data_IF_506347250260
#
_entry.id   IF_506347250260
#
_cell.length_a   1.000
_cell.length_b   1.000
_cell.length_c   1.000
_cell.angle_alpha   90.00
_cell.angle_beta   90.00
_cell.angle_gamma   90.00
#
_symmetry.space_group_name_H-M   'P 1'
#
loop_
_entity.id
_entity.type
_entity.pdbx_description
1 polymer ?
#
# COMPACT_ATOMS: atom_id res chain seq x y z
N UNK A 1 -6.21 -77.49 61.66
CA UNK A 1 -6.33 -76.63 62.64
C UNK A 1 -6.47 -75.79 62.86
N UNK A 2 -7.23 -74.69 62.98
CA UNK A 2 -8.84 -74.93 63.30
C UNK A 2 -9.66 -74.19 62.42
N UNK A 3 -10.68 -74.51 62.97
CA UNK A 3 -12.00 -73.94 61.93
C UNK A 3 -12.85 -72.90 62.68
N UNK A 4 -14.06 -72.09 61.63
CA UNK A 4 -15.44 -72.02 62.00
C UNK A 4 -15.43 -70.62 63.40
N UNK A 5 -16.30 -69.69 62.48
CA UNK A 5 -17.35 -69.08 62.64
C UNK A 5 -17.96 -68.31 62.34
N UNK A 6 -18.96 -68.57 61.60
CA UNK A 6 -20.39 -67.33 60.87
C UNK A 6 -20.70 -66.50 62.19
N UNK A 7 -20.95 -65.31 62.43
CA UNK A 7 -22.47 -64.65 62.68
C UNK A 7 -22.84 -63.65 62.30
N UNK A 8 -24.72 -63.91 62.18
CA UNK A 8 -25.48 -63.37 61.33
C UNK A 8 -25.94 -61.69 61.73
N UNK A 9 -26.38 -60.70 60.61
CA UNK A 9 -27.69 -59.78 60.65
C UNK A 9 -27.68 -59.17 62.24
N UNK A 10 -27.75 -57.88 61.86
CA UNK A 10 -29.27 -57.25 62.27
C UNK A 10 -29.35 -55.59 61.57
N UNK A 11 -30.69 -55.99 60.78
CA UNK A 11 -31.15 -54.82 59.89
C UNK A 11 -31.40 -53.54 61.01
N UNK A 12 -31.61 -52.92 61.44
CA UNK A 12 -32.44 -51.63 61.34
C UNK A 12 -32.73 -50.35 60.75
N UNK A 13 -33.40 -50.56 59.88
CA UNK A 13 -34.32 -49.26 59.29
C UNK A 13 -34.81 -48.64 60.36
N UNK A 14 -34.47 -47.35 60.56
CA UNK A 14 -35.89 -46.06 60.98
C UNK A 14 -35.42 -44.47 60.33
N UNK A 15 -36.05 -44.08 59.55
CA UNK A 15 -36.45 -42.74 59.71
C UNK A 15 -35.15 -41.60 58.64
N UNK A 16 -35.67 -41.27 57.98
CA UNK A 16 -36.83 -40.05 57.32
C UNK A 16 -36.58 -39.58 55.95
N UNK A 17 -37.89 -38.96 55.84
CA UNK A 17 -38.89 -38.35 54.66
C UNK A 17 -37.84 -37.62 53.81
N UNK A 18 -38.94 -37.31 52.74
CA UNK A 18 -38.75 -36.05 51.91
C UNK A 18 -37.53 -35.84 50.82
N UNK A 19 -37.51 -35.79 50.09
CA UNK A 19 -38.75 -35.08 48.53
C UNK A 19 -37.69 -34.84 47.51
N UNK A 20 -38.31 -34.46 46.50
CA UNK A 20 -38.09 -33.73 45.31
C UNK A 20 -37.14 -34.59 44.28
N UNK A 21 -37.61 -34.69 43.09
CA UNK A 21 -37.65 -34.54 41.68
C UNK A 21 -36.74 -33.48 41.32
N UNK A 22 -36.29 -33.70 40.11
CA UNK A 22 -35.60 -33.04 39.33
C UNK A 22 -34.86 -32.09 39.28
N UNK A 23 -33.13 -32.54 39.09
CA UNK A 23 -32.26 -31.13 38.51
C UNK A 23 -31.48 -31.78 37.12
N UNK A 24 -31.97 -31.90 36.26
CA UNK A 24 -31.31 -32.38 34.72
C UNK A 24 -31.65 -30.92 33.45
N UNK A 25 -31.25 -29.85 34.39
CA UNK A 25 -31.10 -29.09 33.59
C UNK A 25 -30.07 -27.71 34.65
N UNK A 26 -28.87 -27.69 33.89
CA UNK A 26 -27.73 -26.75 34.15
C UNK A 26 -26.65 -26.92 33.07
N UNK A 27 -26.07 -27.88 32.49
CA UNK A 27 -25.16 -27.68 31.94
C UNK A 27 -25.55 -27.49 30.10
N UNK A 28 -26.79 -27.92 29.22
CA UNK A 28 -27.03 -27.57 28.47
C UNK A 28 -27.18 -25.94 27.87
N UNK A 29 -27.38 -25.37 28.95
CA UNK A 29 -27.89 -23.95 28.96
C UNK A 29 -27.00 -23.36 28.53
N UNK A 30 -25.72 -23.37 29.27
CA UNK A 30 -24.36 -22.62 29.43
C UNK A 30 -23.65 -23.04 28.09
N UNK A 31 -24.07 -24.61 27.52
CA UNK A 31 -23.10 -24.51 25.92
C UNK A 31 -24.18 -24.10 25.29
N UNK A 32 -25.63 -23.86 25.04
CA UNK A 32 -26.32 -22.97 24.09
C UNK A 32 -26.25 -21.48 24.21
N UNK A 33 -26.30 -21.30 25.77
CA UNK A 33 -25.58 -19.50 25.25
C UNK A 33 -24.34 -19.20 24.88
N UNK A 34 -23.39 -20.30 25.31
CA UNK A 34 -21.82 -20.72 24.37
C UNK A 34 -21.69 -20.06 22.99
N UNK A 35 -22.57 -21.09 22.51
CA UNK A 35 -22.70 -21.55 21.24
C UNK A 35 -23.98 -20.21 20.48
N UNK A 36 -24.52 -19.53 21.08
CA UNK A 36 -25.26 -18.04 20.51
C UNK A 36 -24.45 -17.56 20.21
N UNK A 37 -23.48 -17.05 21.80
CA UNK A 37 -22.74 -15.98 22.07
C UNK A 37 -21.90 -16.20 20.41
N UNK A 38 -20.97 -17.08 20.05
CA UNK A 38 -20.01 -17.11 18.91
C UNK A 38 -21.01 -17.51 17.49
N UNK A 39 -22.07 -17.39 17.33
CA UNK A 39 -23.32 -17.22 16.47
C UNK A 39 -23.29 -15.43 16.09
N UNK A 40 -23.60 -14.82 17.13
CA UNK A 40 -23.69 -13.30 17.39
C UNK A 40 -22.19 -12.57 16.87
N UNK A 41 -21.25 -13.26 17.69
CA UNK A 41 -19.86 -12.58 16.86
C UNK A 41 -19.83 -12.95 15.09
N UNK A 42 -20.14 -13.95 15.43
CA UNK A 42 -19.50 -14.37 13.42
C UNK A 42 -20.66 -13.57 12.30
N UNK A 43 -21.74 -13.14 12.90
CA UNK A 43 -23.15 -12.73 12.64
C UNK A 43 -22.54 -10.82 12.61
N UNK A 44 -21.70 -10.48 13.21
CA UNK A 44 -21.48 -9.37 13.83
C UNK A 44 -20.15 -8.57 13.09
N UNK A 45 -19.53 -9.75 12.81
CA UNK A 45 -18.39 -9.74 11.80
C UNK A 45 -18.25 -9.51 10.44
N UNK A 46 -19.23 -10.42 10.36
CA UNK A 46 -19.55 -10.66 8.76
C UNK A 46 -20.40 -9.17 8.19
N UNK A 47 -20.82 -8.64 9.14
CA UNK A 47 -21.88 -7.23 9.03
C UNK A 47 -20.71 -6.11 9.16
N UNK A 48 -19.96 -6.41 9.87
CA UNK A 48 -18.60 -5.36 9.76
C UNK A 48 -17.65 -5.65 8.38
N UNK A 49 -17.51 -6.63 8.34
CA UNK A 49 -16.91 -6.91 6.42
C UNK A 49 -17.24 -6.67 5.97
N UNK A 50 -18.79 -6.77 5.83
CA UNK A 50 -19.24 -6.38 4.53
C UNK A 50 -20.07 -4.87 5.00
N UNK A 51 -20.14 -4.37 5.68
CA UNK A 51 -20.33 -2.62 5.37
C UNK A 51 -18.82 -2.00 5.48
N UNK A 52 -17.28 -2.50 6.02
CA UNK A 52 -16.38 -1.87 5.36
C UNK A 52 -16.07 -2.44 3.70
N UNK A 53 -16.55 -3.37 3.24
CA UNK A 53 -16.60 -3.57 1.30
C UNK A 53 -17.77 -2.52 0.97
N UNK A 54 -19.08 -2.84 1.56
CA UNK A 54 -20.00 -1.57 1.25
C UNK A 54 -19.82 -0.22 1.40
N UNK A 55 -18.54 0.43 2.04
CA UNK A 55 -17.87 2.11 1.70
C UNK A 55 -17.27 1.54 1.26
N UNK A 56 -16.57 1.05 0.38
CA UNK A 56 -15.79 1.49 -0.83
C UNK A 56 -17.13 1.74 -1.65
N UNK A 57 -17.34 3.08 -2.02
CA UNK A 57 -18.25 3.54 -2.97
C UNK A 57 -17.30 2.84 -4.15
N UNK A 58 -17.82 2.33 -5.13
CA UNK A 58 -17.30 1.52 -6.44
C UNK A 58 -17.49 3.14 -6.74
N UNK A 59 -16.11 3.62 -6.74
CA UNK A 59 -15.63 5.16 -7.56
C UNK A 59 -15.14 4.08 -9.06
N UNK A 60 -16.55 4.51 -10.03
CA UNK A 60 -16.15 4.31 -11.37
C UNK A 60 -15.00 4.57 -11.95
N UNK A 61 -14.21 3.12 -12.56
CA UNK A 61 -13.19 3.04 -12.58
C UNK A 61 -13.16 4.15 -13.50
N UNK A 62 -11.99 4.92 -13.86
CA UNK A 62 -11.91 6.64 -14.91
C UNK A 62 -11.72 5.52 -16.19
N UNK A 63 -12.45 6.28 -16.86
CA UNK A 63 -12.66 5.73 -18.39
C UNK A 63 -11.42 6.23 -18.93
N UNK A 64 -10.09 5.38 -19.33
CA UNK A 64 -9.11 6.05 -20.04
C UNK A 64 -9.11 6.72 -21.54
N UNK A 65 -10.29 6.80 -22.13
CA UNK A 65 -10.80 7.60 -23.58
C UNK A 65 -11.59 8.58 -23.15
N UNK A 66 -11.67 9.11 -21.92
CA UNK A 66 -12.17 10.44 -21.42
C UNK A 66 -11.37 11.39 -22.08
N UNK A 67 -12.37 12.68 -22.71
CA UNK A 67 -11.60 13.04 -23.97
C UNK A 67 -10.48 14.18 -23.82
N UNK A 68 -10.15 14.41 -22.58
CA UNK A 68 -8.57 14.80 -22.01
C UNK A 68 -7.67 13.88 -21.94
N UNK A 69 -7.76 12.45 -21.61
CA UNK A 69 -6.59 11.72 -21.37
C UNK A 69 -6.17 10.98 -22.75
N UNK A 70 -7.14 11.27 -24.23
CA UNK A 70 -6.38 10.75 -25.16
C UNK A 70 -5.63 11.81 -25.69
N UNK A 71 -5.82 12.80 -25.34
CA UNK A 71 -4.93 13.57 -25.92
C UNK A 71 -3.54 14.04 -25.61
N UNK A 72 -2.79 13.61 -24.10
CA UNK A 72 -1.89 13.40 -24.12
C UNK A 72 -1.35 11.80 -24.02
N UNK A 73 -1.96 10.85 -24.45
CA UNK A 73 -1.87 9.80 -24.62
C UNK A 73 -1.70 8.75 -23.56
N UNK A 74 -2.37 9.52 -22.11
CA UNK A 74 -2.75 9.40 -21.02
C UNK A 74 -3.68 7.35 -21.14
N UNK A 75 -4.61 7.87 -22.17
CA UNK A 75 -4.86 6.97 -22.35
C UNK A 75 -3.99 5.24 -22.56
N UNK A 76 -2.63 5.01 -22.94
CA UNK A 76 -2.11 4.16 -23.36
C UNK A 76 -1.83 3.68 -21.88
N UNK A 77 -1.77 4.59 -20.56
CA UNK A 77 -0.97 4.02 -19.49
C UNK A 77 -1.68 3.81 -18.54
N UNK A 78 -1.14 2.93 -17.33
CA UNK A 78 -1.45 2.39 -16.63
C UNK A 78 -2.52 3.47 -15.25
N UNK A 79 -2.05 5.20 -15.45
CA UNK A 79 -2.63 5.74 -14.29
C UNK A 79 -2.95 6.52 -15.53
N UNK A 80 -3.70 6.69 -16.09
CA UNK A 80 -4.31 7.35 -16.76
C UNK A 80 -4.99 8.81 -16.65
N UNK A 81 -5.85 8.82 -15.50
CA UNK A 81 -5.94 9.97 -14.34
C UNK A 81 -4.75 10.73 -13.84
N UNK A 82 -4.18 10.19 -13.74
CA UNK A 82 -2.98 10.77 -12.65
C UNK A 82 -2.02 10.95 -13.63
N UNK A 83 -1.31 10.67 -15.14
CA UNK A 83 -0.95 11.19 -16.06
C UNK A 83 -1.79 12.47 -16.57
N UNK A 84 -3.31 12.59 -16.52
CA UNK A 84 -3.81 13.63 -17.24
C UNK A 84 -3.76 14.93 -16.82
N UNK A 85 -4.00 14.59 -15.11
CA UNK A 85 -4.16 15.76 -14.27
C UNK A 85 -2.73 16.24 -14.56
N UNK A 86 -1.80 15.45 -14.41
CA UNK A 86 -0.33 16.29 -14.34
C UNK A 86 -0.03 16.65 -15.40
N UNK A 87 -0.01 16.15 -17.06
CA UNK A 87 -0.13 16.74 -17.61
C UNK A 87 -0.58 18.56 -18.64
N UNK A 88 -2.05 17.83 -18.52
CA UNK A 88 -2.74 19.16 -18.49
C UNK A 88 -2.61 20.39 -17.52
N UNK A 89 -1.82 19.76 -16.45
CA UNK A 89 -1.43 21.36 -15.33
C UNK A 89 0.05 22.37 -15.94
N UNK A 90 1.11 21.42 -16.93
CA UNK A 90 1.54 22.06 -17.66
C UNK A 90 1.97 22.21 -19.05
N UNK A 91 1.45 21.82 -20.08
CA UNK A 91 0.84 21.68 -21.06
C UNK A 91 -0.50 21.66 -21.72
N UNK A 92 -0.59 23.02 -22.68
CA UNK A 92 -1.78 23.11 -23.05
C UNK A 92 -1.44 22.32 -24.42
N UNK A 93 -3.17 22.13 -25.14
CA UNK A 93 -3.80 21.35 -26.04
C UNK A 93 -2.65 21.61 -27.29
N UNK A 94 -2.54 22.85 -27.65
CA UNK A 94 -2.24 23.70 -28.58
C UNK A 94 -0.57 23.10 -29.04
N UNK A 95 0.06 22.45 -28.10
CA UNK A 95 1.59 22.42 -27.94
C UNK A 95 1.69 20.78 -29.05
N UNK A 96 0.65 20.20 -28.27
CA UNK A 96 0.51 19.04 -28.78
C UNK A 96 1.06 19.11 -30.73
N UNK A 97 0.34 19.63 -30.89
CA UNK A 97 0.45 19.76 -32.47
C UNK A 97 2.04 19.99 -32.91
N UNK A 98 3.09 20.05 -32.59
CA UNK A 98 3.98 19.75 -32.79
C UNK A 98 4.98 18.07 -32.66
N UNK A 99 3.68 17.43 -32.47
CA UNK A 99 4.47 15.85 -32.53
C UNK A 99 4.39 15.78 -31.06
N UNK A 100 4.74 14.28 -31.12
CA UNK A 100 5.13 13.80 -29.73
C UNK A 100 6.01 14.22 -28.91
N UNK A 101 6.91 14.58 -29.33
CA UNK A 101 8.43 15.54 -28.85
C UNK A 101 7.98 15.90 -27.01
N UNK A 102 6.94 16.90 -27.28
CA UNK A 102 6.37 18.27 -26.06
C UNK A 102 6.01 17.11 -24.98
N UNK A 103 5.38 16.15 -25.88
CA UNK A 103 4.51 15.63 -24.88
C UNK A 103 5.39 14.41 -24.23
N UNK A 104 6.34 13.97 -24.55
CA UNK A 104 7.27 12.90 -23.89
C UNK A 104 8.35 13.60 -22.99
N UNK A 105 8.62 14.85 -23.37
CA UNK A 105 9.76 16.33 -22.69
C UNK A 105 8.83 16.39 -21.20
N UNK A 106 7.82 16.69 -21.04
CA UNK A 106 6.84 17.28 -20.29
C UNK A 106 6.38 15.74 -19.54
N UNK A 107 6.45 14.64 -19.86
CA UNK A 107 6.18 13.35 -18.90
C UNK A 107 7.30 13.11 -18.41
N UNK A 108 9.01 13.36 -18.70
CA UNK A 108 9.98 13.44 -17.97
C UNK A 108 10.01 14.30 -16.72
N UNK A 109 9.90 15.71 -17.18
CA UNK A 109 9.56 16.91 -16.17
C UNK A 109 8.61 17.10 -15.34
N UNK A 110 7.55 16.04 -15.51
CA UNK A 110 6.48 16.08 -14.47
C UNK A 110 7.39 14.80 -13.25
N UNK A 111 7.90 13.52 -13.83
CA UNK A 111 8.41 13.06 -13.27
C UNK A 111 9.76 13.06 -12.56
N UNK A 112 10.98 13.79 -12.76
CA UNK A 112 11.50 14.64 -12.35
C UNK A 112 10.88 15.78 -11.07
N UNK A 113 10.40 16.47 -11.63
CA UNK A 113 9.40 17.49 -10.86
C UNK A 113 8.67 16.56 -9.65
N UNK A 114 8.34 15.50 -9.20
CA UNK A 114 7.86 14.38 -8.86
C UNK A 114 9.30 14.21 -7.62
N UNK A 115 10.08 13.20 -8.29
CA UNK A 115 11.41 12.92 -7.46
C UNK A 115 11.80 14.18 -6.59
N UNK A 116 12.12 15.40 -7.80
CA UNK A 116 12.87 16.60 -6.27
C UNK A 116 12.02 16.77 -5.42
N UNK A 117 10.67 16.55 -5.38
CA UNK A 117 9.65 16.99 -4.08
C UNK A 117 9.92 16.25 -3.47
N UNK A 118 10.22 14.80 -3.80
CA UNK A 118 10.84 13.63 -2.65
C UNK A 118 12.31 14.17 -2.29
N UNK A 119 13.16 14.67 -2.61
CA UNK A 119 14.54 14.78 -2.20
C UNK A 119 14.54 16.34 -1.10
N UNK A 120 13.79 17.08 -1.26
CA UNK A 120 13.44 17.93 -0.59
C UNK A 120 12.92 17.10 0.61
N UNK A 121 11.66 16.36 0.36
CA UNK A 121 10.94 15.53 2.19
C UNK A 121 11.88 14.95 2.75
N UNK A 122 13.22 14.30 1.50
CA UNK A 122 13.62 13.39 2.48
C UNK A 122 15.11 14.34 3.63
N UNK A 123 15.34 15.49 2.88
CA UNK A 123 16.51 16.42 3.03
C UNK A 123 15.58 17.08 4.31
N UNK A 124 14.15 17.63 4.61
CA UNK A 124 13.51 17.87 5.88
C UNK A 124 13.50 17.26 6.75
N UNK A 125 13.01 15.60 6.92
CA UNK A 125 12.91 14.27 7.54
C UNK A 125 14.35 14.23 8.09
N UNK A 126 15.14 14.18 7.47
CA UNK A 126 16.77 13.68 7.70
C UNK A 126 17.06 14.97 8.74
N UNK A 127 17.12 16.70 8.18
CA UNK A 127 17.14 17.33 9.12
C UNK A 127 16.25 18.08 10.42
N UNK A 128 15.61 17.53 10.81
CA UNK A 128 14.01 17.51 11.42
C UNK A 128 14.35 16.51 12.90
N UNK A 129 15.30 15.27 12.60
CA UNK A 129 15.28 14.36 13.95
C UNK A 129 16.98 14.11 13.84
N UNK A 130 17.15 14.08 15.41
CA UNK A 130 18.40 13.49 15.18
C UNK A 130 18.04 11.79 15.84
N UNK A 131 16.62 11.74 15.55
CA UNK A 131 16.77 10.16 15.51
C UNK A 131 16.84 9.00 14.22
N UNK A 132 17.23 9.82 13.66
CA UNK A 132 17.73 9.18 12.33
C UNK A 132 19.36 8.82 12.31
N UNK A 133 20.20 8.85 13.25
CA UNK A 133 21.57 8.68 13.21
C UNK A 133 21.58 7.11 14.28
N UNK A 134 21.90 6.69 13.60
CA UNK A 134 22.28 4.56 13.40
C UNK A 134 20.86 3.93 13.61
N UNK A 135 19.77 5.09 13.05
CA UNK A 135 18.92 3.70 13.47
C UNK A 135 17.96 3.29 12.06
N UNK A 136 17.23 2.12 12.20
CA UNK A 136 16.95 1.39 10.97
C UNK A 136 16.33 2.12 9.74
N UNK A 137 15.69 2.49 10.24
CA UNK A 137 14.96 3.90 9.32
C UNK A 137 15.87 4.87 8.84
N UNK A 138 16.80 5.47 9.53
CA UNK A 138 17.85 6.01 8.77
C UNK A 138 18.48 5.88 7.71
N UNK A 139 18.96 4.19 7.78
CA UNK A 139 19.22 3.68 6.89
C UNK A 139 18.90 3.63 6.05
N UNK A 140 16.99 3.72 5.72
CA UNK A 140 16.36 3.33 4.86
C UNK A 140 15.90 4.40 4.25
N UNK A 141 16.11 5.77 4.73
CA UNK A 141 16.21 6.52 4.34
C UNK A 141 17.29 7.25 3.55
N UNK A 142 18.62 7.16 3.70
CA UNK A 142 19.62 6.87 3.74
C UNK A 142 19.70 6.09 2.29
N UNK A 143 19.57 4.88 2.04
CA UNK A 143 19.39 4.43 0.45
C UNK A 143 18.32 4.69 -0.17
N UNK A 144 17.21 5.07 0.31
CA UNK A 144 16.47 5.90 -0.85
C UNK A 144 16.97 7.08 -1.08
N UNK A 145 17.83 8.00 -0.53
CA UNK A 145 18.00 9.38 -1.23
C UNK A 145 18.77 8.68 -2.46
N UNK A 146 19.96 7.67 -2.18
CA UNK A 146 20.72 7.39 -3.05
C UNK A 146 19.85 6.59 -4.80
N UNK A 147 19.03 5.86 -4.13
CA UNK A 147 17.86 5.44 -5.19
C UNK A 147 17.30 6.92 -5.89
N UNK A 148 16.80 7.97 -5.20
CA UNK A 148 16.11 9.11 -5.53
C UNK A 148 16.97 9.93 -6.75
N UNK A 149 17.87 10.24 -5.85
CA UNK A 149 19.29 10.72 -6.49
C UNK A 149 19.52 10.04 -8.17
N UNK A 150 19.61 8.29 -7.68
CA UNK A 150 20.16 8.29 -8.82
C UNK A 150 19.13 8.10 -10.32
N UNK A 151 17.80 8.10 -9.61
CA UNK A 151 16.06 8.09 -10.28
C UNK A 151 16.59 9.35 -11.40
N UNK A 152 16.37 11.09 -10.45
CA UNK A 152 16.81 11.80 -10.93
C UNK A 152 17.73 12.23 -12.11
N UNK A 153 18.96 11.54 -12.03
CA UNK A 153 20.38 11.42 -12.53
C UNK A 153 19.93 11.15 -14.10
N UNK A 154 19.46 9.48 -13.78
CA UNK A 154 18.74 8.73 -15.21
C UNK A 154 17.48 9.94 -16.05
N UNK A 155 16.64 10.48 -14.95
CA UNK A 155 15.17 11.05 -15.69
C UNK A 155 16.32 12.45 -16.86
N UNK A 156 16.78 12.91 -16.05
CA UNK A 156 17.46 14.01 -16.45
C UNK A 156 18.24 13.70 -17.72
N UNK A 157 19.11 12.63 -17.80
CA UNK A 157 20.32 12.16 -18.83
C UNK A 157 18.95 11.60 -20.24
N UNK A 158 17.66 11.09 -19.87
CA UNK A 158 17.25 11.02 -20.47
C UNK A 158 16.35 12.28 -21.51
N UNK A 159 16.05 13.01 -20.24
CA UNK A 159 15.43 14.49 -20.85
C UNK A 159 16.97 15.22 -21.88
N UNK A 160 18.27 15.30 -21.44
CA UNK A 160 19.02 15.94 -22.09
C UNK A 160 19.27 15.33 -23.71
N UNK A 161 18.88 13.91 -23.80
CA UNK A 161 18.59 13.62 -25.08
C UNK A 161 17.57 14.61 -26.06
N UNK A 162 16.59 15.16 -25.38
CA UNK A 162 15.48 16.23 -26.20
C UNK A 162 16.28 17.55 -26.90
N UNK A 163 17.63 17.74 -25.94
CA UNK A 163 17.96 19.17 -26.93
C UNK A 163 16.94 20.01 -26.64
N UNK A 164 17.22 21.09 -26.96
CA UNK A 164 16.02 22.43 -26.85
C UNK A 164 15.21 22.34 -27.79
N UNK A 165 15.63 21.61 -29.12
CA UNK A 165 15.08 21.76 -30.25
C UNK A 165 14.47 20.15 -30.81
N UNK A 166 14.74 19.20 -30.32
CA UNK A 166 14.61 17.99 -30.93
C UNK A 166 13.53 17.71 -31.06
N UNK A 167 13.04 17.37 -32.61
CA UNK A 167 11.45 16.26 -32.71
C UNK A 167 12.31 15.08 -32.48
N UNK A 168 11.28 14.37 -32.02
CA UNK A 168 11.22 12.73 -31.56
C UNK A 168 11.51 12.19 -32.56
N UNK A 169 10.85 12.41 -34.02
CA UNK A 169 11.18 11.99 -35.12
C UNK A 169 12.66 11.47 -35.23
N UNK A 170 13.38 12.69 -34.70
CA UNK A 170 15.17 12.51 -34.73
C UNK A 170 15.71 11.65 -33.88
N UNK A 171 15.10 10.70 -33.09
CA UNK A 171 15.96 9.79 -32.07
C UNK A 171 16.43 8.62 -33.07
N UNK A 172 17.65 8.12 -32.75
CA UNK A 172 18.28 6.44 -32.86
C UNK A 172 17.33 5.90 -32.08
N UNK A 173 17.21 4.83 -32.79
CA UNK A 173 17.12 3.44 -31.93
C UNK A 173 17.57 3.44 -30.53
N UNK A 174 18.93 3.62 -30.38
CA UNK A 174 20.09 3.73 -29.50
C UNK A 174 19.58 4.63 -28.61
N UNK A 175 19.42 5.96 -28.86
CA UNK A 175 18.64 6.80 -27.82
C UNK A 175 17.15 6.67 -27.28
N UNK A 176 16.43 5.97 -28.43
CA UNK A 176 15.10 5.83 -27.74
C UNK A 176 15.63 4.47 -26.37
N UNK A 177 16.20 3.19 -27.00
CA UNK A 177 16.24 2.35 -25.63
C UNK A 177 16.91 2.54 -24.53
N UNK A 178 18.18 3.64 -24.70
CA UNK A 178 18.41 4.16 -23.44
C UNK A 178 17.84 5.09 -22.41
N UNK A 179 16.96 6.19 -23.30
CA UNK A 179 15.90 6.68 -22.58
C UNK A 179 15.27 5.46 -21.65
N UNK A 180 14.42 4.33 -22.52
CA UNK A 180 13.63 3.78 -22.19
C UNK A 180 14.18 3.22 -20.69
N UNK A 181 15.50 2.36 -20.67
CA UNK A 181 16.30 2.06 -20.03
C UNK A 181 16.68 2.79 -18.60
N UNK A 182 16.71 4.32 -19.28
CA UNK A 182 16.85 4.93 -17.89
C UNK A 182 15.66 5.18 -17.30
N UNK A 183 14.63 5.48 -17.76
CA UNK A 183 13.03 5.39 -16.94
C UNK A 183 13.00 4.01 -16.61
N UNK A 184 13.15 2.88 -16.69
CA UNK A 184 12.92 1.91 -15.96
C UNK A 184 13.97 1.70 -14.95
N UNK A 185 14.85 1.82 -14.92
CA UNK A 185 15.51 2.07 -13.93
C UNK A 185 15.28 3.28 -12.75
N UNK A 186 15.43 4.32 -13.30
CA UNK A 186 14.80 5.31 -12.22
C UNK A 186 13.55 4.83 -11.58
N UNK A 187 12.43 4.08 -12.15
CA UNK A 187 10.97 3.43 -11.78
C UNK A 187 11.41 2.92 -10.71
N UNK A 188 12.20 1.64 -11.19
CA UNK A 188 12.45 0.27 -10.26
C UNK A 188 13.27 1.31 -8.75
N UNK A 189 14.42 2.36 -8.76
CA UNK A 189 15.19 2.38 -7.76
C UNK A 189 13.58 3.68 -6.97
N UNK A 190 13.04 3.99 -7.45
CA UNK A 190 11.78 4.54 -6.89
C UNK A 190 10.89 3.68 -6.14
N UNK A 191 10.86 2.37 -6.39
CA UNK A 191 10.27 1.39 -6.20
C UNK A 191 10.91 0.96 -5.13
N UNK A 192 12.14 0.31 -5.36
CA UNK A 192 13.25 -0.48 -3.72
C UNK A 192 13.06 1.05 -2.71
N UNK A 193 13.01 2.19 -3.03
CA UNK A 193 12.94 3.56 -1.61
C UNK A 193 11.26 3.02 -1.51
N UNK A 194 10.32 2.63 -1.76
CA UNK A 194 8.94 2.87 -1.27
C UNK A 194 8.94 1.62 -0.44
N UNK A 195 9.60 0.28 -1.40
CA UNK A 195 9.55 -1.10 -0.45
C UNK A 195 10.26 -0.51 0.93
N UNK A 196 11.67 -0.13 0.86
CA UNK A 196 12.67 -0.44 2.33
C UNK A 196 11.87 0.60 3.57
N UNK A 197 10.85 1.96 2.85
CA UNK A 197 10.33 2.46 4.05
C UNK A 197 8.79 1.74 4.08
N UNK A 198 8.48 1.16 3.30
CA UNK A 198 7.08 0.34 3.60
C UNK A 198 7.82 -0.55 5.11
N UNK A 199 8.82 -1.49 5.21
CA UNK A 199 9.69 -2.80 5.95
C UNK A 199 10.14 -2.21 7.20
N UNK A 200 9.88 -0.73 6.80
CA UNK A 200 9.97 0.02 8.85
C UNK A 200 9.09 1.24 9.41
N UNK A 201 7.94 0.73 8.56
CA UNK A 201 6.89 1.74 9.16
C UNK A 201 6.06 0.97 10.28
N UNK A 202 6.44 -0.28 10.89
CA UNK A 202 5.62 -1.10 11.69
C UNK A 202 5.80 -0.95 12.99
N UNK A 203 6.49 -0.34 13.40
CA UNK A 203 6.46 -0.02 15.02
C UNK A 203 6.84 1.63 15.23
N UNK A 204 6.23 2.89 14.53
CA UNK A 204 6.16 3.55 15.10
C UNK A 204 6.82 4.72 13.96
N UNK A 205 5.12 5.71 13.51
CA UNK A 205 5.37 6.77 12.77
C UNK A 205 6.80 7.79 12.82
N UNK A 206 8.20 7.84 12.21
CA UNK A 206 9.35 8.33 12.70
C UNK A 206 8.46 9.43 11.44
N UNK A 207 8.60 11.04 11.98
CA UNK A 207 7.91 11.96 11.24
C UNK A 207 8.67 12.04 10.06
N UNK A 208 7.33 12.66 9.28
CA UNK A 208 7.94 12.75 7.29
C UNK A 208 8.66 11.43 6.99
N UNK A 209 8.56 10.12 7.17
CA UNK A 209 9.08 8.95 6.67
C UNK A 209 7.48 8.66 5.52
N UNK A 210 6.41 9.18 6.31
CA UNK A 210 5.41 8.66 5.07
C UNK A 210 5.11 9.44 4.62
N UNK A 211 5.74 11.04 4.48
CA UNK A 211 5.64 11.93 3.70
C UNK A 211 6.74 11.64 2.52
N UNK A 212 8.09 10.72 2.75
CA UNK A 212 9.01 10.38 1.58
C UNK A 212 7.98 9.14 0.97
N UNK A 213 7.42 8.32 1.38
CA UNK A 213 7.07 7.19 1.08
C UNK A 213 6.18 7.41 0.15
N UNK A 214 4.93 8.27 0.74
CA UNK A 214 3.77 8.71 -0.52
C UNK A 214 4.33 9.51 -1.61
N UNK A 215 5.48 10.52 -1.35
CA UNK A 215 6.11 10.73 -2.29
C UNK A 215 6.70 9.91 -3.68
N UNK A 216 7.63 8.98 -3.35
CA UNK A 216 7.91 8.51 -4.01
C UNK A 216 7.42 7.46 -4.96
N UNK A 217 6.29 7.02 -4.09
CA UNK A 217 5.05 6.07 -4.87
C UNK A 217 4.26 6.85 -5.80
N UNK A 218 4.01 8.13 -5.48
CA UNK A 218 3.51 9.30 -6.98
C UNK A 218 4.79 9.22 -7.66
N UNK A 219 6.05 9.52 -7.30
CA UNK A 219 7.05 9.53 -8.10
C UNK A 219 7.20 8.70 -9.68
N UNK A 220 6.93 7.48 -8.61
CA UNK A 220 7.00 5.75 -9.65
C UNK A 220 5.88 6.05 -10.24
N UNK A 221 4.66 6.35 -9.67
CA UNK A 221 3.54 6.19 -10.71
C UNK A 221 3.74 7.08 -12.05
N UNK A 222 4.50 8.26 -12.00
CA UNK A 222 4.68 9.12 -13.01
C UNK A 222 5.46 8.92 -14.06
N UNK A 223 6.89 7.79 -13.12
CA UNK A 223 8.05 7.19 -14.59
C UNK A 223 7.25 6.27 -15.82
N UNK A 224 6.26 5.95 -15.39
CA UNK A 224 5.71 5.32 -17.05
C UNK A 224 3.97 5.85 -16.96
N UNK A 225 3.60 6.68 -16.42
CA UNK A 225 1.92 7.37 -16.20
C UNK A 225 1.41 7.24 -17.10
#
# INVERSE_FOLDING_TARGET
>A
MDSTNESFTISSQETFLANNQNSRSNNNLKTILLASLILFILIASSILILSSISKNKQSKKPDPYESGSSHYYCHLTKYHKLCYDSMSSIINTTVLKLGPGPIFSTSLQVAINQLHNVSISITKSTSSSSSFNNSLVGLRIFDCRAWVNDSLRRLNQSLSIFGVDSNIDAWTYEEMDNTRAWSLIAKDNAYKCYLALEDVMVDGEEEGVEEVKLGVEKARKCIYG
#
